data_IF_603225118610
#
_entry.id   IF_603225118610
#
_cell.length_a   1.000
_cell.length_b   1.000
_cell.length_c   1.000
_cell.angle_alpha   90.00
_cell.angle_beta   90.00
_cell.angle_gamma   90.00
#
_symmetry.space_group_name_H-M   'P 1'
#
loop_
_entity.id
_entity.type
_entity.pdbx_description
1 polymer ?
#
# COMPACT_ATOMS: atom_id res chain seq x y z
N UNK A 1 -28.17 34.66 58.98
CA UNK A 1 -28.46 33.24 58.96
C UNK A 1 -27.98 33.33 57.59
N UNK A 2 -27.15 32.24 57.25
CA UNK A 2 -26.42 31.91 56.31
C UNK A 2 -26.91 30.75 55.97
N UNK A 3 -28.13 30.00 55.30
CA UNK A 3 -28.62 29.28 54.89
C UNK A 3 -27.73 28.10 54.36
N UNK A 4 -27.22 27.18 54.64
CA UNK A 4 -26.14 26.12 53.57
C UNK A 4 -27.30 25.54 53.06
N UNK A 5 -27.31 25.25 51.46
CA UNK A 5 -27.92 24.81 50.88
C UNK A 5 -27.59 23.08 50.86
N UNK A 6 -29.04 22.37 50.66
CA UNK A 6 -28.70 20.90 51.72
C UNK A 6 -27.91 20.24 50.31
N UNK A 7 -26.90 19.56 50.34
CA UNK A 7 -25.76 19.09 49.55
C UNK A 7 -26.55 18.35 48.18
N UNK A 8 -27.89 17.70 48.59
CA UNK A 8 -29.05 17.06 47.83
C UNK A 8 -29.06 17.89 46.64
N UNK A 9 -29.62 19.43 46.65
CA UNK A 9 -29.64 20.47 46.13
C UNK A 9 -28.58 21.10 45.28
N UNK A 10 -27.18 20.63 45.63
CA UNK A 10 -25.80 21.34 44.96
C UNK A 10 -25.94 20.23 43.89
N UNK A 11 -25.97 18.69 43.88
CA UNK A 11 -25.74 18.03 43.00
C UNK A 11 -26.53 18.14 41.54
N UNK A 12 -27.14 18.78 41.43
CA UNK A 12 -28.31 18.62 40.42
C UNK A 12 -28.09 20.02 39.74
N UNK A 13 -27.79 21.05 40.23
CA UNK A 13 -27.27 22.14 40.01
C UNK A 13 -25.81 22.23 39.43
N UNK A 14 -24.87 21.52 39.90
CA UNK A 14 -23.59 21.36 39.46
C UNK A 14 -23.98 20.80 38.01
N UNK A 15 -24.37 19.62 38.36
CA UNK A 15 -24.76 18.52 36.89
C UNK A 15 -25.05 19.78 35.62
N UNK A 16 -26.49 19.84 36.45
CA UNK A 16 -27.15 21.44 35.27
C UNK A 16 -26.03 21.73 34.38
N UNK A 17 -25.57 22.75 35.51
CA UNK A 17 -24.26 23.95 34.98
C UNK A 17 -23.33 23.09 33.94
N UNK A 18 -22.45 21.86 34.30
CA UNK A 18 -21.95 21.15 33.49
C UNK A 18 -22.77 20.90 32.57
N UNK A 19 -24.08 20.74 32.37
CA UNK A 19 -24.13 20.15 30.70
C UNK A 19 -24.89 21.36 29.76
N UNK A 20 -24.95 22.70 30.17
CA UNK A 20 -24.79 23.82 29.88
C UNK A 20 -23.63 24.46 29.23
N UNK A 21 -22.60 24.02 29.84
CA UNK A 21 -21.65 24.32 29.79
C UNK A 21 -21.09 23.10 28.95
N UNK A 22 -21.62 22.22 28.54
CA UNK A 22 -20.95 20.99 27.72
C UNK A 22 -21.56 21.22 26.05
N UNK A 23 -22.72 22.18 26.23
CA UNK A 23 -23.56 22.89 25.01
C UNK A 23 -22.80 23.57 24.35
N UNK A 24 -21.82 24.73 25.27
CA UNK A 24 -21.40 25.96 24.53
C UNK A 24 -19.78 25.55 24.01
N UNK A 25 -19.27 23.77 23.97
CA UNK A 25 -18.41 23.24 23.15
C UNK A 25 -17.03 24.34 23.52
N UNK A 26 -16.44 24.67 25.06
CA UNK A 26 -15.28 25.32 25.42
C UNK A 26 -14.10 24.60 25.10
N UNK A 27 -13.55 24.97 24.23
CA UNK A 27 -11.84 24.34 23.05
C UNK A 27 -11.11 25.12 24.48
N UNK A 28 -10.75 24.11 25.05
CA UNK A 28 -9.52 23.91 26.10
C UNK A 28 -7.91 23.70 25.14
N UNK A 29 -7.87 24.98 25.09
CA UNK A 29 -6.01 25.00 24.16
C UNK A 29 -5.08 23.82 25.04
N UNK A 30 -5.35 22.44 23.86
CA UNK A 30 -4.28 21.47 24.43
C UNK A 30 -3.24 22.07 23.37
N UNK A 31 -1.69 21.83 24.12
CA UNK A 31 -0.46 22.12 23.32
C UNK A 31 -0.27 20.68 22.61
N UNK A 32 -0.91 20.28 21.52
CA UNK A 32 -0.75 19.11 20.26
C UNK A 32 0.21 19.39 19.74
N UNK A 33 1.36 18.66 19.16
CA UNK A 33 1.84 18.38 17.98
C UNK A 33 1.08 18.36 16.50
N UNK A 34 0.64 19.59 15.85
CA UNK A 34 -0.04 19.03 14.84
C UNK A 34 0.87 18.63 13.51
N UNK A 35 0.08 17.79 12.87
CA UNK A 35 0.88 17.41 11.65
C UNK A 35 0.63 18.19 10.28
N UNK A 36 1.43 17.93 9.20
CA UNK A 36 0.51 17.90 8.37
C UNK A 36 1.59 16.84 6.83
N UNK A 37 0.61 16.32 6.37
CA UNK A 37 1.36 15.15 5.58
C UNK A 37 0.39 14.95 4.19
N UNK A 38 0.89 14.45 3.22
CA UNK A 38 0.74 13.68 1.78
C UNK A 38 1.54 12.61 1.99
N UNK A 39 0.36 11.60 1.74
CA UNK A 39 0.24 10.02 1.80
C UNK A 39 0.39 9.12 0.81
N UNK A 40 1.66 9.10 -0.07
CA UNK A 40 1.45 8.96 -0.94
C UNK A 40 1.64 6.66 -0.77
N UNK A 41 0.40 6.27 -1.84
CA UNK A 41 0.45 4.92 -1.82
C UNK A 41 0.95 4.50 -3.03
N UNK A 42 1.81 3.76 -3.06
CA UNK A 42 2.33 2.86 -4.19
C UNK A 42 1.27 1.37 -4.70
N UNK A 43 0.79 2.00 -5.56
CA UNK A 43 -0.40 1.11 -6.39
C UNK A 43 -0.46 0.52 -7.37
N UNK A 44 1.07 0.14 -7.89
CA UNK A 44 1.91 -0.93 -8.46
C UNK A 44 1.54 -2.45 -8.39
N UNK A 45 1.97 -3.11 -9.19
CA UNK A 45 1.77 -4.45 -9.27
C UNK A 45 2.05 -5.41 -7.94
N UNK A 46 3.44 -5.15 -8.08
CA UNK A 46 4.00 -5.77 -6.35
C UNK A 46 3.31 -5.22 -5.50
N UNK A 47 2.88 -4.35 -4.97
CA UNK A 47 2.07 -4.22 -3.92
C UNK A 47 0.73 -4.83 -3.97
N UNK A 48 0.56 -5.80 -4.97
CA UNK A 48 -0.59 -6.90 -4.56
C UNK A 48 -0.19 -8.44 -4.46
N UNK A 49 1.28 -8.14 -4.03
CA UNK A 49 1.78 -9.81 -3.38
C UNK A 49 0.92 -9.83 -2.02
N UNK A 50 0.48 -10.79 -2.00
CA UNK A 50 -0.08 -11.77 -0.32
C UNK A 50 0.40 -12.06 0.82
N UNK A 51 2.00 -11.23 0.78
CA UNK A 51 2.91 -12.06 1.68
C UNK A 51 2.56 -10.74 3.37
N UNK A 52 1.67 -10.69 3.50
CA UNK A 52 1.25 -9.55 4.92
C UNK A 52 -0.27 -10.36 5.41
N UNK A 53 -0.47 -10.55 6.60
CA UNK A 53 -1.39 -10.86 7.63
C UNK A 53 -2.71 -9.79 7.89
N UNK A 54 -3.30 -9.80 7.78
CA UNK A 54 -4.73 -9.12 8.49
C UNK A 54 -5.43 -9.96 8.86
N UNK A 55 -5.58 -9.93 10.51
CA UNK A 55 -6.50 -10.47 11.24
C UNK A 55 -6.55 -12.02 11.24
N UNK A 56 -5.36 -12.49 11.06
CA UNK A 56 -5.00 -13.77 10.67
C UNK A 56 -5.24 -14.75 9.50
N UNK A 57 -5.51 -13.78 8.20
CA UNK A 57 -5.49 -14.00 6.77
C UNK A 57 -4.65 -13.23 5.65
N UNK A 58 -3.29 -14.14 4.94
CA UNK A 58 -3.35 -13.46 3.66
C UNK A 58 -3.77 -11.94 3.13
N UNK A 59 -3.09 -11.20 3.23
CA UNK A 59 -3.33 -9.86 2.54
C UNK A 59 -2.54 -9.47 1.68
N UNK A 60 -2.79 -8.36 0.62
CA UNK A 60 -1.98 -7.75 -0.22
C UNK A 60 -1.19 -6.73 0.81
N UNK A 61 0.23 -6.64 0.12
CA UNK A 61 0.41 -4.96 0.74
C UNK A 61 0.04 -4.01 0.80
N UNK A 62 -1.01 -3.38 -0.07
CA UNK A 62 -1.55 -2.61 -0.62
C UNK A 62 -2.97 -2.76 0.83
N UNK A 63 -3.93 -3.74 0.79
CA UNK A 63 -4.50 -3.57 1.86
C UNK A 63 -4.08 -3.87 3.18
N UNK A 64 -2.93 -3.96 3.86
CA UNK A 64 -2.16 -3.82 4.85
C UNK A 64 -1.62 -2.76 4.85
N UNK A 65 -0.73 -2.04 4.35
CA UNK A 65 -0.49 -0.62 4.15
C UNK A 65 -1.95 0.49 4.34
N UNK A 66 -3.33 0.20 3.73
CA UNK A 66 -4.14 1.39 3.98
C UNK A 66 -5.02 0.45 5.12
N UNK A 67 -4.93 -0.36 5.93
CA UNK A 67 -5.25 -0.88 7.11
C UNK A 67 -4.01 -0.39 8.09
N UNK A 68 -3.22 -0.06 7.91
CA UNK A 68 -2.26 0.72 8.80
C UNK A 68 -2.67 2.12 8.87
N UNK A 69 -2.50 2.61 7.96
CA UNK A 69 -2.95 3.90 7.60
C UNK A 69 -4.47 4.65 8.28
N UNK A 70 -5.38 3.51 8.16
CA UNK A 70 -6.45 3.52 8.53
C UNK A 70 -6.64 3.56 10.40
N UNK A 71 -5.96 2.78 10.60
CA UNK A 71 -5.25 2.73 12.38
C UNK A 71 -4.96 4.36 12.63
N UNK A 72 -3.63 4.39 12.06
CA UNK A 72 -2.84 5.88 12.20
C UNK A 72 -3.93 7.07 12.27
N UNK A 73 -4.82 7.36 10.94
CA UNK A 73 -5.86 7.98 10.86
C UNK A 73 -6.63 8.54 12.71
N UNK A 74 -6.61 7.38 13.38
CA UNK A 74 -7.71 7.88 14.31
C UNK A 74 -6.42 8.04 15.47
N UNK A 75 -5.30 7.97 15.50
CA UNK A 75 -4.25 8.39 16.64
C UNK A 75 -3.97 9.68 16.09
N UNK A 76 -4.16 10.16 15.04
CA UNK A 76 -3.55 11.34 14.59
C UNK A 76 -4.24 12.67 15.76
N UNK A 77 -3.98 13.60 15.76
CA UNK A 77 -4.42 15.04 16.97
C UNK A 77 -5.48 15.71 15.95
N UNK A 78 -6.44 16.08 16.06
CA UNK A 78 -7.29 17.09 15.56
C UNK A 78 -6.62 18.40 15.32
N UNK A 79 -7.23 19.10 13.92
CA UNK A 79 -6.34 19.90 13.67
C UNK A 79 -5.13 19.87 12.67
N UNK A 80 -4.67 18.68 12.73
CA UNK A 80 -3.52 17.38 11.82
C UNK A 80 -4.46 18.09 10.41
N UNK A 81 -4.28 17.84 9.11
CA UNK A 81 -3.86 17.77 8.11
C UNK A 81 -3.41 16.69 7.27
N UNK A 82 -4.36 15.90 6.16
CA UNK A 82 -3.92 14.93 5.72
C UNK A 82 -4.30 14.88 4.24
N UNK A 83 -3.65 14.33 3.57
CA UNK A 83 -3.69 14.73 1.75
C UNK A 83 -3.67 12.87 1.18
N UNK A 84 -3.95 12.43 -0.05
CA UNK A 84 -3.66 11.29 -0.31
C UNK A 84 -2.89 11.35 -1.79
N UNK A 85 -2.24 10.81 -2.25
CA UNK A 85 -1.31 10.41 -3.14
C UNK A 85 -1.53 9.38 -3.78
N UNK A 86 -1.32 8.72 -4.90
CA UNK A 86 -1.06 7.26 -5.34
C UNK A 86 0.49 7.49 -6.33
N UNK A 87 1.02 6.52 -6.60
CA UNK A 87 2.51 6.63 -7.13
C UNK A 87 2.14 5.32 -7.96
N UNK A 88 2.14 5.54 -9.38
CA UNK A 88 2.63 4.31 -10.38
C UNK A 88 3.02 4.43 -11.51
N UNK A 89 4.14 4.03 -11.94
CA UNK A 89 4.71 3.71 -13.29
C UNK A 89 6.02 5.04 -12.65
N UNK A 90 5.99 6.31 -12.90
CA UNK A 90 7.03 7.16 -12.43
C UNK A 90 6.61 8.67 -11.96
N UNK A 91 5.34 8.86 -11.93
CA UNK A 91 4.85 9.90 -10.93
C UNK A 91 3.50 9.58 -9.97
N UNK A 92 4.14 10.56 -8.91
CA UNK A 92 2.80 10.98 -7.66
C UNK A 92 1.86 11.86 -8.24
N UNK A 93 0.64 11.19 -8.15
CA UNK A 93 -0.67 12.04 -8.14
C UNK A 93 -1.13 12.52 -7.41
N UNK A 94 -1.34 13.21 -6.77
CA UNK A 94 -2.55 14.39 -5.94
C UNK A 94 -3.88 14.08 -6.37
N UNK A 95 -4.33 13.11 -5.00
CA UNK A 95 -6.21 13.07 -5.02
C UNK A 95 -6.96 13.96 -4.08
N UNK A 96 -6.00 14.21 -3.21
CA UNK A 96 -6.94 14.99 -2.21
C UNK A 96 -5.69 15.98 -1.52
N UNK A 97 -5.78 17.36 -1.53
CA UNK A 97 -4.68 18.14 -0.98
C UNK A 97 -5.09 17.96 1.12
N UNK A 98 -3.87 18.47 1.87
CA UNK A 98 -4.27 18.09 3.24
C UNK A 98 -5.45 18.96 3.58
N UNK A 99 -6.36 18.02 4.04
CA UNK A 99 -7.72 18.67 4.57
C UNK A 99 -7.57 18.11 6.45
N UNK A 100 -8.17 18.75 7.22
CA UNK A 100 -8.38 18.76 8.32
C UNK A 100 -9.18 17.44 8.78
N UNK A 101 -8.01 16.42 9.66
CA UNK A 101 -8.36 14.93 9.94
C UNK A 101 -9.87 14.83 10.35
N UNK A 102 -10.30 15.39 11.45
CA UNK A 102 -10.95 15.29 12.46
C UNK A 102 -12.54 15.67 11.77
N UNK A 103 -12.46 17.11 11.26
CA UNK A 103 -13.85 17.35 10.35
C UNK A 103 -13.98 16.78 9.00
N UNK A 104 -12.98 15.86 8.77
CA UNK A 104 -12.87 14.91 7.43
C UNK A 104 -12.76 13.64 7.49
N UNK A 105 -12.91 13.25 9.10
CA UNK A 105 -12.40 11.94 9.24
C UNK A 105 -13.33 10.53 8.06
N UNK A 106 -14.60 10.90 8.15
CA UNK A 106 -15.91 10.04 6.97
C UNK A 106 -15.12 9.53 5.76
N UNK A 107 -14.85 10.96 5.14
CA UNK A 107 -14.57 11.20 3.83
C UNK A 107 -13.12 10.77 3.41
N UNK A 108 -11.86 11.12 4.61
CA UNK A 108 -10.42 10.55 4.81
C UNK A 108 -10.45 8.67 4.46
N UNK A 109 -11.13 8.31 5.42
CA UNK A 109 -11.17 6.87 5.25
C UNK A 109 -11.63 6.17 4.28
N UNK A 110 -13.48 7.04 4.19
CA UNK A 110 -13.63 6.55 2.53
C UNK A 110 -13.23 6.27 1.18
N UNK A 111 -12.43 7.93 1.25
CA UNK A 111 -11.28 7.90 -0.02
C UNK A 111 -10.01 6.87 0.03
N UNK A 112 -9.84 6.38 1.20
CA UNK A 112 -8.36 5.49 1.52
C UNK A 112 -9.16 3.97 1.29
N UNK A 113 -10.03 3.85 1.51
CA UNK A 113 -11.30 2.40 1.05
C UNK A 113 -10.96 2.25 -0.61
N UNK A 114 -11.45 3.64 -1.30
CA UNK A 114 -11.31 3.29 -2.48
C UNK A 114 -10.30 3.27 -3.59
N UNK A 115 -8.92 3.32 -2.68
CA UNK A 115 -7.40 3.11 -3.48
C UNK A 115 -7.43 1.77 -3.64
N UNK A 116 -7.40 1.66 -4.75
CA UNK A 116 -6.65 0.43 -5.51
C UNK A 116 -5.81 -0.02 -6.25
N UNK A 117 -5.17 -1.01 -6.71
CA UNK A 117 -4.26 -1.46 -7.81
C UNK A 117 -4.98 -1.27 -9.10
N UNK A 118 -6.34 -0.89 -9.42
CA UNK A 118 -6.77 -0.30 -10.72
C UNK A 118 -6.63 0.85 -10.96
N UNK A 119 -5.74 1.94 -10.32
CA UNK A 119 -5.55 2.84 -10.43
C UNK A 119 -4.60 3.23 -11.27
N UNK A 120 -3.93 2.06 -11.25
CA UNK A 120 -2.23 1.88 -11.44
C UNK A 120 -2.58 1.94 -13.16
N UNK A 121 -1.94 2.75 -14.10
CA UNK A 121 -2.21 2.92 -15.75
C UNK A 121 -0.89 1.89 -16.47
N UNK A 122 -0.29 1.72 -15.03
CA UNK A 122 1.01 0.19 -15.76
C UNK A 122 1.34 -0.29 -14.29
N UNK A 123 1.71 -1.66 -14.88
CA UNK A 123 2.42 -2.58 -13.50
C UNK A 123 4.02 -2.21 -13.37
N UNK A 124 4.49 -1.98 -14.25
CA UNK A 124 6.19 -1.24 -13.77
C UNK A 124 6.25 -0.15 -13.02
N UNK A 125 7.33 0.16 -12.54
CA UNK A 125 7.56 0.63 -10.88
C UNK A 125 8.84 1.54 -11.11
N UNK A 126 8.95 3.11 -11.44
CA UNK A 126 9.91 3.40 -11.43
C UNK A 126 9.90 4.42 -10.00
N UNK A 127 10.46 3.74 -8.85
CA UNK A 127 10.42 4.39 -7.27
C UNK A 127 11.03 5.48 -7.28
N UNK A 128 12.33 5.83 -7.75
CA UNK A 128 13.23 6.58 -7.46
C UNK A 128 12.22 8.08 -8.07
N UNK A 129 11.94 8.08 -9.64
CA UNK A 129 11.01 8.77 -10.43
C UNK A 129 9.88 9.36 -9.37
N UNK A 130 9.36 8.26 -8.79
CA UNK A 130 8.38 8.24 -8.09
C UNK A 130 8.29 9.03 -6.87
N UNK A 131 9.41 9.49 -6.19
CA UNK A 131 9.78 9.80 -4.85
C UNK A 131 10.22 11.10 -4.87
N UNK A 132 10.61 11.32 -6.01
CA UNK A 132 11.21 12.58 -6.57
C UNK A 132 9.48 13.65 -7.06
N UNK A 133 9.40 13.05 -7.85
CA UNK A 133 7.85 13.00 -7.84
C UNK A 133 6.77 13.64 -7.10
N UNK A 134 7.04 12.77 -5.84
CA UNK A 134 6.26 13.41 -5.13
C UNK A 134 6.43 14.72 -3.87
N UNK A 135 7.75 14.64 -3.95
CA UNK A 135 8.56 16.17 -3.46
C UNK A 135 8.17 17.12 -4.61
N UNK A 136 8.14 16.94 -5.36
CA UNK A 136 7.94 18.22 -6.18
C UNK A 136 6.15 18.52 -5.82
N UNK A 137 5.69 17.81 -5.76
CA UNK A 137 3.75 17.68 -5.25
C UNK A 137 3.90 18.55 -4.12
N UNK A 138 4.36 18.15 -3.32
CA UNK A 138 4.30 18.23 -2.23
C UNK A 138 5.03 19.81 -1.62
N UNK A 139 6.08 20.38 -2.72
CA UNK A 139 6.19 21.72 -2.49
C UNK A 139 5.39 22.48 -2.89
N UNK A 140 4.66 21.78 -4.04
CA UNK A 140 3.59 22.85 -4.98
C UNK A 140 2.75 23.38 -4.40
N UNK A 141 2.29 22.84 -2.98
CA UNK A 141 1.03 22.99 -1.65
C UNK A 141 1.77 23.66 -0.91
N UNK A 142 0.34 24.65 -0.53
CA UNK A 142 0.35 26.32 0.36
C UNK A 142 1.02 25.67 1.66
N UNK A 143 0.85 24.30 2.32
CA UNK A 143 1.00 24.11 3.44
C UNK A 143 2.58 23.47 4.03
N UNK A 144 3.19 23.18 2.68
CA UNK A 144 4.21 22.43 2.19
C UNK A 144 4.16 21.16 3.33
N UNK A 145 3.57 20.33 2.91
CA UNK A 145 3.36 19.11 3.96
C UNK A 145 4.34 17.94 3.60
N UNK A 146 4.84 17.46 4.68
CA UNK A 146 5.74 16.10 4.81
C UNK A 146 4.92 15.13 4.08
N UNK A 147 6.14 14.58 3.09
CA UNK A 147 5.66 13.31 2.37
C UNK A 147 5.64 11.94 3.16
N UNK A 148 4.40 11.03 3.69
CA UNK A 148 5.03 9.87 3.57
C UNK A 148 4.79 8.73 2.07
N UNK A 149 5.88 8.21 1.83
CA UNK A 149 5.81 7.50 0.60
C UNK A 149 5.98 6.10 1.09
N UNK A 150 4.85 5.27 0.97
CA UNK A 150 4.65 3.74 1.16
C UNK A 150 4.58 2.81 -0.20
N UNK A 151 5.37 2.21 -0.03
CA UNK A 151 5.86 1.18 -1.23
C UNK A 151 6.48 0.04 -0.92
N UNK A 152 6.56 -0.59 -1.39
CA UNK A 152 7.37 -2.14 -1.06
C UNK A 152 9.02 -1.93 -1.94
N UNK A 153 9.00 -0.60 -2.70
CA UNK A 153 10.82 -0.60 -3.04
C UNK A 153 10.76 -1.22 -4.02
N UNK A 154 9.70 -1.91 -4.99
CA UNK A 154 10.34 -3.04 -6.46
C UNK A 154 10.42 -1.65 -7.68
N UNK A 155 11.74 -1.90 -8.07
CA UNK A 155 11.95 -0.80 -9.03
C UNK A 155 11.98 -2.29 -10.49
N UNK A 156 11.12 -2.06 -11.05
CA UNK A 156 10.67 -2.36 -12.79
C UNK A 156 10.94 -1.52 -13.86
N UNK A 157 11.47 -1.71 -14.62
CA UNK A 157 12.60 -2.52 -14.63
C UNK A 157 13.53 -2.08 -13.81
N UNK A 158 14.64 -2.97 -13.77
CA UNK A 158 15.72 -2.66 -12.91
C UNK A 158 16.41 -1.36 -13.05
N UNK A 159 17.29 -0.70 -12.05
CA UNK A 159 17.97 0.68 -12.73
C UNK A 159 19.64 0.18 -12.65
N UNK A 160 20.09 0.53 -13.74
CA UNK A 160 21.53 0.69 -13.38
C UNK A 160 22.36 1.20 -12.42
N UNK A 161 22.93 0.96 -11.12
CA UNK A 161 23.83 2.13 -10.64
C UNK A 161 24.31 3.34 -10.99
N UNK A 162 24.54 3.16 -12.35
CA UNK A 162 25.26 4.74 -12.73
C UNK A 162 23.97 5.44 -13.22
N UNK A 163 22.72 4.89 -13.86
CA UNK A 163 21.46 5.79 -14.53
C UNK A 163 20.94 5.89 -13.67
N UNK A 164 21.00 6.05 -12.61
CA UNK A 164 19.99 6.29 -11.07
C UNK A 164 19.58 7.66 -11.45
N UNK A 165 18.15 7.63 -11.33
CA UNK A 165 17.65 9.41 -11.40
C UNK A 165 18.61 9.96 -9.70
N UNK A 166 19.08 11.24 -10.27
CA UNK A 166 19.97 12.04 -9.42
C UNK A 166 18.71 12.88 -8.50
N UNK A 167 19.04 13.05 -7.17
CA UNK A 167 18.18 13.88 -6.31
C UNK A 167 18.89 15.25 -6.73
N UNK A 168 18.21 15.91 -7.43
CA UNK A 168 19.08 17.29 -7.91
C UNK A 168 18.08 18.60 -7.11
N UNK A 169 17.13 18.29 -6.08
CA UNK A 169 16.37 19.33 -4.95
C UNK A 169 17.29 19.77 -4.15
N UNK A 170 16.84 20.32 -3.63
CA UNK A 170 17.83 20.92 -2.02
C UNK A 170 17.26 20.00 -0.94
N UNK A 171 18.17 19.08 -0.30
CA UNK A 171 18.28 18.55 0.63
C UNK A 171 17.58 18.74 1.91
N UNK A 172 16.69 17.82 2.94
CA UNK A 172 15.39 18.71 3.73
C UNK A 172 14.57 20.15 3.61
N UNK A 173 14.45 20.43 2.50
CA UNK A 173 13.31 21.58 1.89
C UNK A 173 12.19 21.03 2.12
N UNK A 174 11.93 19.57 1.93
CA UNK A 174 10.66 19.05 2.25
C UNK A 174 10.82 17.40 3.15
N UNK A 175 10.53 17.77 4.27
CA UNK A 175 10.57 16.33 5.26
C UNK A 175 9.36 15.59 4.81
N UNK A 176 10.18 14.34 5.52
CA UNK A 176 9.64 12.59 5.11
C UNK A 176 9.82 11.68 5.36
N UNK A 177 9.29 10.54 4.93
CA UNK A 177 9.59 9.31 5.38
C UNK A 177 9.05 8.46 4.17
N UNK A 178 9.78 7.47 4.50
CA UNK A 178 9.94 6.27 2.80
C UNK A 178 9.16 5.32 4.15
N UNK A 179 8.20 4.42 4.01
CA UNK A 179 7.46 3.40 4.66
C UNK A 179 7.79 2.22 3.84
N UNK A 180 8.59 1.33 4.44
CA UNK A 180 8.64 0.19 3.70
C UNK A 180 7.85 -1.14 3.50
N UNK A 181 6.65 -2.09 2.91
CA UNK A 181 5.80 -2.75 3.10
C UNK A 181 6.07 -3.98 2.82
N UNK A 182 5.92 -5.22 2.89
CA UNK A 182 6.34 -6.37 2.88
C UNK A 182 6.98 -7.35 3.54
N UNK A 183 7.24 -8.61 3.34
CA UNK A 183 8.02 -9.75 3.98
C UNK A 183 9.58 -9.53 3.30
N UNK A 184 10.30 -9.56 3.80
CA UNK A 184 12.02 -9.99 3.76
C UNK A 184 12.23 -11.27 2.94
N UNK A 185 10.96 -12.06 2.79
CA UNK A 185 10.98 -13.61 2.01
C UNK A 185 10.58 -13.02 0.16
N UNK A 186 11.36 -13.84 -0.18
CA UNK A 186 10.75 -13.28 -2.16
C UNK A 186 9.21 -14.23 -2.24
N UNK A 187 8.46 -13.35 -2.89
CA UNK A 187 7.11 -14.12 -3.32
C UNK A 187 6.59 -13.57 -4.54
N UNK A 188 5.92 -14.48 -4.74
CA UNK A 188 5.53 -14.03 -6.41
C UNK A 188 4.63 -13.09 -6.67
N UNK A 189 4.93 -12.03 -7.87
CA UNK A 189 4.03 -11.17 -8.28
C UNK A 189 2.90 -11.57 -9.05
N UNK A 190 1.71 -11.51 -8.24
CA UNK A 190 0.15 -11.52 -9.07
C UNK A 190 -0.11 -10.38 -10.05
N UNK A 191 0.03 -11.36 -11.57
CA UNK A 191 -1.00 -10.43 -12.45
C UNK A 191 -2.24 -10.15 -12.14
N UNK A 192 -2.88 -8.84 -12.75
CA UNK A 192 -3.89 -8.64 -12.30
C UNK A 192 -4.36 -8.00 -13.78
N UNK A 193 -5.46 -7.97 -14.27
CA UNK A 193 -5.69 -7.09 -15.34
C UNK A 193 -6.33 -5.75 -15.49
N UNK A 194 -6.49 -4.93 -15.79
CA UNK A 194 -7.25 -3.67 -15.97
C UNK A 194 -8.29 -3.59 -14.80
N UNK A 195 -9.48 -4.67 -14.85
CA UNK A 195 -10.57 -5.15 -13.93
C UNK A 195 -10.09 -5.36 -12.57
N UNK A 196 -9.17 -5.75 -12.28
CA UNK A 196 -8.65 -6.02 -10.96
C UNK A 196 -8.73 -7.72 -10.92
N UNK A 197 -8.70 -8.98 -12.09
CA UNK A 197 -8.96 -9.79 -12.37
C UNK A 197 -7.69 -10.52 -11.98
N UNK A 198 -7.35 -11.22 -11.20
CA UNK A 198 -6.28 -12.19 -11.01
C UNK A 198 -5.90 -13.16 -12.91
N UNK A 199 -4.88 -12.89 -13.42
CA UNK A 199 -4.29 -13.83 -14.05
C UNK A 199 -3.37 -14.47 -14.11
N UNK A 200 -2.73 -15.20 -12.67
CA UNK A 200 -1.84 -15.99 -13.04
C UNK A 200 -0.38 -14.96 -11.84
N UNK A 201 0.59 -15.33 -12.02
CA UNK A 201 1.74 -15.03 -11.48
C UNK A 201 2.89 -14.00 -12.73
N UNK A 202 3.65 -13.45 -12.75
CA UNK A 202 5.01 -13.28 -13.48
C UNK A 202 5.76 -14.25 -13.15
N UNK A 203 6.33 -14.40 -14.44
CA UNK A 203 7.57 -15.96 -15.01
C UNK A 203 8.27 -14.84 -15.03
N UNK A 204 9.77 -15.30 -15.12
CA UNK A 204 11.37 -14.80 -15.03
C UNK A 204 11.26 -14.08 -16.51
N UNK A 205 10.62 -14.74 -17.75
CA UNK A 205 10.78 -14.68 -19.39
C UNK A 205 9.83 -13.50 -19.74
N UNK A 206 8.65 -13.02 -18.96
CA UNK A 206 7.40 -12.07 -18.64
C UNK A 206 8.43 -10.82 -18.37
N UNK A 207 9.26 -10.37 -17.65
CA UNK A 207 9.67 -9.67 -16.92
C UNK A 207 11.34 -8.97 -17.46
N UNK A 208 11.31 -8.19 -17.47
CA UNK A 208 13.11 -7.00 -17.83
C UNK A 208 13.49 -8.17 -16.46
N UNK A 209 14.57 -8.53 -16.85
CA UNK A 209 15.42 -8.97 -15.81
C UNK A 209 16.81 -8.13 -15.21
N UNK A 210 17.02 -6.82 -16.36
CA UNK A 210 17.86 -5.95 -16.54
C UNK A 210 17.42 -4.48 -16.68
N UNK A 211 18.34 -3.52 -16.41
CA UNK A 211 17.33 -1.92 -17.51
C UNK A 211 18.30 -2.24 -19.04
N UNK A 212 17.13 -1.69 -19.48
CA UNK A 212 16.83 -1.48 -21.13
C UNK A 212 18.38 -0.94 -21.29
N UNK A 213 18.46 0.20 -20.62
CA UNK A 213 19.83 1.24 -20.74
C UNK A 213 21.11 0.03 -20.83
N UNK A 214 21.57 -0.68 -20.03
CA UNK A 214 22.50 -1.94 -20.33
C UNK A 214 22.10 -2.66 -21.33
N UNK A 215 21.49 -2.95 -22.20
CA UNK A 215 21.54 -3.46 -23.02
C UNK A 215 21.84 -2.61 -24.59
N UNK A 216 21.94 -1.64 -24.40
CA UNK A 216 22.47 -0.57 -25.47
C UNK A 216 21.52 -0.53 -26.80
N UNK A 217 21.42 0.86 -27.40
CA UNK A 217 20.92 0.55 -28.27
C UNK A 217 20.65 -0.50 -29.50
N UNK A 218 20.00 -1.31 -29.74
CA UNK A 218 19.85 -2.73 -31.25
C UNK A 218 19.83 -1.97 -32.11
N UNK A 219 20.33 -0.85 -32.30
CA UNK A 219 20.06 -0.18 -34.00
C UNK A 219 21.36 0.78 -33.99
N UNK A 220 22.33 0.82 -32.99
CA UNK A 220 24.09 0.88 -33.59
C UNK A 220 24.52 -0.12 -34.83
N UNK A 221 24.60 0.63 -36.32
CA UNK A 221 25.35 0.31 -37.36
C UNK A 221 27.04 -0.13 -36.51
N UNK A 222 27.45 -1.29 -36.77
CA UNK A 222 28.71 -1.74 -36.01
C UNK A 222 29.72 -1.05 -35.63
N UNK A 223 29.86 -0.03 -35.86
CA UNK A 223 30.95 1.39 -35.94
C UNK A 223 30.87 2.75 -35.15
N UNK A 224 29.55 2.37 -34.50
CA UNK A 224 29.28 3.79 -33.66
C UNK A 224 29.23 3.83 -32.26
N UNK A 225 30.55 3.64 -31.58
CA UNK A 225 30.97 3.30 -30.08
C UNK A 225 30.47 4.59 -29.00
N UNK A 226 29.91 4.27 -28.22
CA UNK A 226 29.62 5.35 -27.23
C UNK A 226 31.08 5.99 -26.75
N UNK A 227 31.38 7.26 -26.44
CA UNK A 227 32.58 7.33 -25.50
C UNK A 227 32.92 6.88 -24.74
N UNK A 228 32.13 5.63 -24.25
CA UNK A 228 32.66 4.75 -22.59
C UNK A 228 32.44 3.62 -23.46
N UNK A 229 33.00 3.21 -24.45
CA UNK A 229 33.04 1.86 -24.43
C UNK A 229 34.57 1.31 -24.27
N UNK A 230 34.52 0.89 -23.19
CA UNK A 230 35.58 0.42 -22.60
C UNK A 230 35.12 -0.83 -21.54
N UNK A 231 33.80 -1.08 -21.34
CA UNK A 231 32.98 -1.85 -20.45
C UNK A 231 32.68 -3.05 -21.43
N UNK A 232 33.31 -4.53 -20.64
CA UNK A 232 32.64 -5.38 -21.36
C UNK A 232 31.30 -5.35 -21.23
N UNK A 233 30.70 -5.92 -22.45
CA UNK A 233 29.42 -6.31 -22.95
C UNK A 233 28.65 -7.19 -21.21
N UNK A 234 27.39 -6.53 -20.87
CA UNK A 234 26.56 -7.61 -20.21
C UNK A 234 26.35 -8.89 -21.24
N UNK A 235 26.35 -10.06 -20.84
CA UNK A 235 26.22 -11.03 -21.58
C UNK A 235 24.97 -11.19 -22.15
N UNK A 236 24.58 -10.64 -23.48
CA UNK A 236 23.51 -10.88 -24.26
C UNK A 236 23.46 -12.77 -24.28
N UNK A 237 22.98 -13.04 -23.75
CA UNK A 237 22.45 -14.99 -23.94
C UNK A 237 21.90 -15.60 -23.58
N UNK A 238 20.52 -15.34 -23.85
CA UNK A 238 19.29 -16.76 -23.54
C UNK A 238 19.58 -17.94 -22.71
N UNK A 239 19.40 -17.75 -22.00
CA UNK A 239 19.46 -19.12 -20.66
C UNK A 239 18.96 -17.90 -19.18
N UNK A 240 17.75 -18.48 -18.68
CA UNK A 240 16.66 -17.50 -17.50
C UNK A 240 18.00 -18.43 -16.50
N UNK A 241 18.39 -17.12 -15.92
CA UNK A 241 18.77 -16.47 -14.40
C UNK A 241 20.26 -15.98 -13.80
N UNK A 242 20.44 -14.80 -13.09
CA UNK A 242 18.83 -14.51 -12.53
C UNK A 242 18.63 -13.25 -12.09
N UNK A 243 17.80 -12.64 -12.54
CA UNK A 243 17.03 -11.14 -11.80
C UNK A 243 16.05 -12.28 -11.17
N UNK A 244 15.28 -11.72 -9.98
CA UNK A 244 14.40 -12.20 -9.02
C UNK A 244 13.49 -11.37 -9.11
N UNK A 245 13.35 -10.44 -10.28
CA UNK A 245 12.37 -9.30 -10.21
C UNK A 245 10.61 -9.75 -10.71
N UNK A 246 10.37 -10.76 -11.05
CA UNK A 246 9.36 -12.01 -11.31
C UNK A 246 9.12 -12.23 -10.04
N UNK A 247 9.67 -12.13 -8.63
CA UNK A 247 9.45 -12.33 -7.38
C UNK A 247 9.31 -10.71 -6.41
N UNK A 248 9.41 -10.83 -5.34
CA UNK A 248 9.08 -9.21 -4.34
C UNK A 248 9.66 -9.76 -2.98
N UNK A 249 10.66 -9.42 -2.27
CA UNK A 249 10.59 -9.01 -0.87
C UNK A 249 10.72 -7.71 -0.74
N UNK A 250 10.28 -7.23 0.17
CA UNK A 250 10.80 -6.09 0.82
C UNK A 250 12.15 -5.60 1.09
N UNK A 251 12.70 -4.66 0.65
CA UNK A 251 14.45 -4.15 0.91
C UNK A 251 14.47 -3.18 1.97
N UNK A 252 14.96 -3.48 3.00
CA UNK A 252 15.22 -2.33 3.70
C UNK A 252 16.05 -1.35 3.00
N UNK A 253 16.16 0.03 2.99
CA UNK A 253 16.74 1.31 2.81
C UNK A 253 17.83 1.35 3.87
N UNK A 254 19.21 1.16 3.09
CA UNK A 254 20.26 1.54 4.21
C UNK A 254 20.34 2.52 4.85
N UNK A 255 20.03 3.06 6.05
CA UNK A 255 19.53 3.75 7.03
C UNK A 255 20.88 4.98 6.45
N UNK A 256 19.95 5.65 5.54
CA UNK A 256 21.02 7.29 5.63
C UNK A 256 21.35 8.26 6.95
N UNK A 257 22.32 7.86 7.35
CA UNK A 257 22.88 8.32 8.59
C UNK A 257 22.50 10.06 8.78
N UNK A 258 21.50 10.49 8.98
CA UNK A 258 20.83 11.74 8.95
C UNK A 258 19.90 11.90 10.29
N UNK A 259 20.32 12.76 11.55
CA UNK A 259 19.85 13.05 12.78
C UNK A 259 18.23 12.38 12.52
N UNK A 260 18.32 11.52 14.08
CA UNK A 260 16.71 11.01 14.16
C UNK A 260 16.26 12.47 15.09
N UNK A 261 15.55 13.37 14.62
CA UNK A 261 14.40 13.79 14.88
C UNK A 261 12.85 12.60 15.02
N UNK A 262 12.71 12.54 15.99
CA UNK A 262 11.49 11.58 16.18
C UNK A 262 10.44 12.53 15.79
N UNK A 263 9.84 11.53 14.10
CA UNK A 263 8.59 11.57 13.89
C UNK A 263 7.76 10.60 14.99
N UNK A 264 6.69 11.32 15.51
CA UNK A 264 5.91 10.69 16.22
C UNK A 264 5.19 9.72 15.77
N UNK A 265 5.29 8.77 15.16
CA UNK A 265 4.58 7.33 15.20
C UNK A 265 4.31 6.75 16.26
N UNK A 266 3.51 6.63 17.17
CA UNK A 266 3.50 5.55 18.10
C UNK A 266 3.64 4.02 17.61
N UNK A 267 4.64 3.68 18.77
CA UNK A 267 5.48 2.17 18.39
C UNK A 267 3.74 0.86 18.82
N UNK A 268 3.43 0.25 17.02
CA UNK A 268 2.44 -0.81 17.56
C UNK A 268 2.80 -1.34 18.19
N UNK A 269 2.19 -1.38 19.42
CA UNK A 269 2.86 -2.57 20.69
C UNK A 269 2.40 -4.05 20.01
N UNK A 270 3.42 -4.77 19.60
CA UNK A 270 3.56 -5.70 18.87
C UNK A 270 3.29 -7.31 20.62
N UNK A 271 2.13 -7.32 21.06
CA UNK A 271 2.07 -8.56 22.43
C UNK A 271 2.73 -9.69 21.72
N UNK A 272 3.78 -9.99 21.71
CA UNK A 272 4.26 -11.48 21.60
C UNK A 272 3.40 -12.08 22.62
N UNK A 273 2.31 -13.02 22.67
CA UNK A 273 2.04 -14.04 23.54
C UNK A 273 2.97 -14.97 23.38
N UNK A 274 4.38 -15.05 24.26
CA UNK A 274 5.09 -16.16 24.73
C UNK A 274 4.27 -17.09 25.48
N UNK A 275 4.26 -18.20 24.94
CA UNK A 275 3.44 -19.45 26.12
C UNK A 275 4.95 -19.86 26.28
N UNK A 276 5.19 -20.21 28.10
CA UNK A 276 6.06 -21.17 28.39
C UNK A 276 5.87 -20.78 29.97
N UNK A 277 5.02 -21.67 31.20
CA UNK A 277 4.85 -23.23 31.21
C UNK A 277 4.71 -23.57 32.73
N UNK A 278 3.95 -24.55 33.15
CA UNK A 278 3.82 -25.10 34.08
C UNK A 278 3.26 -24.80 35.91
N UNK A 279 2.88 -25.04 36.21
CA UNK A 279 2.46 -26.47 37.05
C UNK A 279 1.53 -26.55 38.17
N UNK A 280 0.83 -27.54 37.86
CA UNK A 280 0.34 -28.60 38.91
C UNK A 280 -1.17 -28.34 39.97
N UNK A 281 -2.24 -28.85 39.17
CA UNK A 281 -2.75 -29.89 40.23
C UNK A 281 -3.66 -30.90 39.39
N UNK A 282 -3.88 -32.14 39.58
CA UNK A 282 -4.83 -32.49 40.52
C UNK A 282 -5.68 -33.17 40.33
N UNK A 283 -6.06 -34.52 40.00
CA UNK A 283 -7.35 -35.23 39.75
C UNK A 283 -8.10 -35.63 38.24
N UNK A 284 -8.31 -36.96 37.66
CA UNK A 284 -8.55 -38.05 38.92
C UNK A 284 -9.57 -38.58 37.55
N UNK A 285 -9.57 -40.06 37.71
CA UNK A 285 -10.44 -41.04 37.38
C UNK A 285 -10.85 -41.43 35.23
N UNK A 286 -9.94 -42.11 35.05
CA UNK A 286 -10.71 -43.18 34.45
C UNK A 286 -11.97 -43.20 33.39
N UNK A 287 -12.14 -43.92 32.14
CA UNK A 287 -13.37 -43.96 31.37
C UNK A 287 -12.63 -44.99 30.05
N UNK A 288 -12.15 -46.44 30.16
CA UNK A 288 -12.42 -47.10 28.75
C UNK A 288 -13.64 -47.40 27.83
N UNK A 289 -13.60 -47.43 26.73
CA UNK A 289 -14.28 -48.23 25.77
C UNK A 289 -13.51 -47.37 24.35
N UNK A 290 -12.71 -48.09 23.30
CA UNK A 290 -13.52 -49.35 22.22
C UNK A 290 -14.82 -48.76 21.41
N UNK A 291 -13.86 -48.96 20.23
CA UNK A 291 -14.37 -49.55 18.96
C UNK A 291 -16.06 -48.99 18.37
N UNK A 292 -15.52 -48.75 16.76
CA UNK A 292 -16.09 -49.39 15.80
C UNK A 292 -16.03 -48.81 14.58
N UNK A 293 -16.14 -49.51 13.42
CA UNK A 293 -16.09 -49.62 12.09
C UNK A 293 -17.52 -49.46 11.45
N UNK A 294 -16.99 -48.52 10.30
CA UNK A 294 -18.00 -48.52 9.06
C UNK A 294 -19.00 -49.71 8.79
N UNK A 295 -20.11 -49.40 7.59
CA UNK A 295 -19.93 -49.29 6.18
C UNK A 295 -21.17 -48.58 5.55
N UNK A 296 -20.39 -48.03 4.46
CA UNK A 296 -21.00 -48.19 2.97
C UNK A 296 -22.22 -47.50 2.37
N UNK A 297 -22.75 -47.43 1.55
CA UNK A 297 -23.48 -47.19 0.34
C UNK A 297 -24.41 -45.54 0.18
N UNK A 298 -24.29 -44.86 -0.92
CA UNK A 298 -24.28 -45.01 -2.23
C UNK A 298 -25.75 -44.79 -2.78
N UNK A 299 -25.30 -43.43 -3.78
CA UNK A 299 -26.21 -42.87 -4.51
C UNK A 299 -26.08 -41.92 -5.74
N UNK A 300 -25.37 -42.35 -6.78
CA UNK A 300 -25.50 -41.89 -8.03
C UNK A 300 -27.31 -41.92 -8.38
N UNK A 301 -27.23 -40.37 -8.81
CA UNK A 301 -28.42 -40.02 -9.28
C UNK A 301 -29.28 -38.97 -9.39
N UNK A 302 -28.68 -37.99 -10.98
CA UNK A 302 -29.96 -37.60 -10.97
C UNK A 302 -28.95 -36.88 -12.49
N UNK A 303 -29.70 -37.17 -13.60
CA UNK A 303 -29.91 -36.26 -14.92
C UNK A 303 -30.81 -35.51 -15.12
N UNK A 304 -31.38 -35.05 -16.25
CA UNK A 304 -32.40 -33.59 -16.45
C UNK A 304 -32.51 -32.56 -16.23
N UNK A 305 -31.31 -31.97 -17.20
CA UNK A 305 -32.20 -31.19 -18.24
C UNK A 305 -32.96 -30.03 -17.81
N UNK A 306 -33.14 -28.71 -18.07
CA UNK A 306 -34.00 -27.91 -18.74
C UNK A 306 -33.55 -26.62 -19.10
N UNK A 307 -32.67 -25.84 -19.95
CA UNK A 307 -33.98 -25.72 -21.15
C UNK A 307 -34.03 -23.66 -21.40
N UNK A 308 -33.68 -23.79 -21.77
CA UNK A 308 -33.42 -21.82 -22.88
C UNK A 308 -32.44 -21.80 -23.98
N UNK A 309 -32.77 -22.23 -25.20
CA UNK A 309 -31.98 -21.53 -26.41
C UNK A 309 -33.23 -20.44 -26.22
N UNK A 310 -32.80 -19.15 -26.61
CA UNK A 310 -33.33 -18.22 -27.53
C UNK A 310 -32.22 -17.47 -28.29
N UNK A 311 -32.40 -18.13 -29.54
CA UNK A 311 -31.39 -17.63 -30.75
C UNK A 311 -32.20 -16.38 -31.17
N UNK A 312 -31.04 -15.05 -31.19
CA UNK A 312 -31.76 -14.01 -31.87
C UNK A 312 -30.31 -13.49 -33.12
N UNK A 313 -30.68 -13.66 -34.34
CA UNK A 313 -28.84 -13.42 -34.46
C UNK A 313 -29.64 -12.10 -35.47
N UNK A 314 -28.80 -11.04 -35.44
CA UNK A 314 -28.74 -10.23 -36.86
C UNK A 314 -27.54 -9.99 -36.78
N UNK A 315 -26.84 -9.77 -37.88
CA UNK A 315 -25.68 -10.08 -38.42
C UNK A 315 -25.10 -8.40 -38.76
N UNK A 316 -23.63 -7.88 -39.29
CA UNK A 316 -23.27 -6.81 -38.64
C UNK A 316 -22.85 -5.60 -39.02
N UNK A 317 -22.55 -4.43 -38.95
CA UNK A 317 -22.08 -4.06 -39.84
C UNK A 317 -20.88 -3.26 -39.49
N UNK A 318 -20.04 -3.28 -40.56
CA UNK A 318 -18.84 -3.54 -40.97
C UNK A 318 -17.80 -2.33 -40.54
N UNK A 319 -16.32 -1.61 -40.79
CA UNK A 319 -15.25 -0.42 -40.06
C UNK A 319 -15.42 0.24 -40.83
N UNK A 320 -15.42 1.77 -40.41
CA UNK A 320 -15.04 3.06 -40.60
C UNK A 320 -13.07 2.88 -40.96
N UNK A 321 -12.86 3.72 -42.16
CA UNK A 321 -11.47 3.78 -42.85
C UNK A 321 -10.73 4.68 -42.03
N UNK A 322 -9.26 4.50 -42.38
CA UNK A 322 -7.98 5.48 -41.76
C UNK A 322 -8.38 6.63 -42.98
N UNK A 323 -7.58 7.91 -42.48
CA UNK A 323 -7.52 8.67 -42.95
C UNK A 323 -6.85 8.73 -43.90
N UNK A 324 -6.16 9.25 -44.71
CA UNK A 324 -4.95 9.89 -45.46
C UNK A 324 -4.00 10.81 -44.64
N UNK A 325 -2.47 10.61 -44.89
CA UNK A 325 -1.64 11.65 -44.14
C UNK A 325 -1.35 12.81 -45.68
N UNK A 326 -1.15 13.96 -45.14
CA UNK A 326 -0.25 14.69 -46.17
C UNK A 326 1.09 14.18 -46.30
N UNK A 327 1.37 14.77 -47.78
CA UNK A 327 3.19 15.08 -48.39
C UNK A 327 3.64 15.95 -47.33
#
# INVERSE_FOLDING_TARGET
>A
MRGRLPLETLAPLLAAALLLLAFTQPTLPWNSSLYEHVVVLDVTQSMNVEDTELDGKPASRLDFAKRMLHEALVELPCGSKLGWAIFTEYRSYLLYTPVEVCANRAELRASLAGIDGRMAWSGNSEIAKGLHSSIVVAKALPGRPSVVFVTDGHESPPLNPRHRPRFDDKPGEVAGVIVGVGEGKPSPIPKRDPLGRRLGFWAADEVAQVDPRSLGRGGSVGQEAMVEEGSPPPAAGLGATPGSEHLRAARALPEAAGRRERAGLPPAAQRRRSGAGAARSGHGAAGAGAGRSAPAAGGRGRTGSSGALCAGAASPLAPAGNPPRPA
#
